data_IF_819797100399
#
_entry.id   IF_819797100399
#
_cell.length_a   1.000
_cell.length_b   1.000
_cell.length_c   1.000
_cell.angle_alpha   90.00
_cell.angle_beta   90.00
_cell.angle_gamma   90.00
#
_symmetry.space_group_name_H-M   'P 1'
#
loop_
_entity.id
_entity.type
_entity.pdbx_description
1 polymer ?
#
# COMPACT_ATOMS: atom_id res chain seq x y z
N UNK A 1 -14.67 -2.57 -2.37
CA UNK A 1 -12.76 -2.50 -2.71
C UNK A 1 -13.05 -3.81 -3.58
N UNK A 2 -11.98 -3.33 -4.06
CA UNK A 2 -11.80 -4.30 -5.38
C UNK A 2 -10.65 -5.68 -4.48
N UNK A 3 -10.85 -6.72 -5.38
CA UNK A 3 -9.68 -7.77 -4.85
C UNK A 3 -8.40 -7.38 -4.68
N UNK A 4 -7.82 -6.37 -5.60
CA UNK A 4 -6.23 -6.31 -5.88
C UNK A 4 -6.55 -5.32 -4.22
N UNK A 5 -6.96 -4.08 -4.62
CA UNK A 5 -7.04 -3.22 -3.30
C UNK A 5 -6.91 -3.63 -1.56
N UNK A 6 -8.39 -5.36 -1.77
CA UNK A 6 -8.26 -5.85 -0.50
C UNK A 6 -7.01 -6.73 -0.16
N UNK A 7 -6.26 -7.39 -1.45
CA UNK A 7 -4.84 -7.72 -0.86
C UNK A 7 -3.75 -7.21 -0.49
N UNK A 8 -3.93 -5.96 -0.90
CA UNK A 8 -3.20 -4.85 -0.19
C UNK A 8 -3.57 -4.56 1.09
N UNK A 9 -4.49 -3.97 1.40
CA UNK A 9 -5.07 -3.78 2.32
C UNK A 9 -4.67 -4.95 3.35
N UNK A 10 -5.22 -6.15 3.44
CA UNK A 10 -5.02 -7.25 4.01
C UNK A 10 -3.43 -7.05 4.51
N UNK A 11 -2.63 -7.13 3.98
CA UNK A 11 -1.26 -7.20 4.22
C UNK A 11 -0.63 -6.52 5.10
N UNK A 12 -1.05 -4.84 4.79
CA UNK A 12 -1.07 -3.96 5.57
C UNK A 12 -1.61 -4.23 6.97
N UNK A 13 -2.83 -4.46 7.30
CA UNK A 13 -3.37 -4.65 8.43
C UNK A 13 -3.35 -6.20 9.17
N UNK A 14 -2.80 -6.89 8.24
CA UNK A 14 -2.20 -8.08 9.16
C UNK A 14 -0.68 -7.92 9.93
N UNK A 15 -0.16 -6.94 9.59
CA UNK A 15 1.25 -6.72 10.23
C UNK A 15 1.40 -6.19 11.75
N UNK A 16 1.75 -6.83 12.58
CA UNK A 16 1.82 -6.22 13.76
C UNK A 16 2.51 -4.92 13.75
N UNK A 17 3.93 -5.41 13.10
CA UNK A 17 5.21 -4.03 13.35
C UNK A 17 4.33 -3.18 12.71
N UNK A 18 3.77 -3.02 11.37
CA UNK A 18 3.54 -1.81 10.86
C UNK A 18 2.50 -1.44 11.68
N UNK A 19 1.28 -2.10 12.67
CA UNK A 19 0.26 -1.53 13.56
C UNK A 19 0.66 -1.27 14.99
N UNK A 20 1.60 -1.37 15.07
CA UNK A 20 2.78 -0.88 16.13
C UNK A 20 3.04 0.51 15.85
N UNK A 21 3.45 1.09 14.74
CA UNK A 21 3.89 2.46 13.96
C UNK A 21 2.84 3.67 13.81
N UNK A 22 1.45 2.96 13.99
CA UNK A 22 0.26 3.60 12.94
C UNK A 22 -0.84 4.03 14.44
N UNK A 23 -1.19 5.43 13.80
CA UNK A 23 -2.61 5.03 14.79
C UNK A 23 -3.41 4.58 15.06
N UNK A 24 -5.03 4.51 15.02
CA UNK A 24 -5.82 3.69 15.22
C UNK A 24 -7.11 5.05 14.51
N UNK A 25 -8.02 3.85 13.91
CA UNK A 25 -9.02 4.48 13.72
C UNK A 25 -10.84 3.86 13.96
N UNK A 26 -11.35 3.89 14.68
CA UNK A 26 -12.49 3.42 14.70
C UNK A 26 -12.08 1.59 15.74
N UNK A 27 -11.02 1.89 16.02
CA UNK A 27 -10.42 0.64 16.66
C UNK A 27 -9.64 0.02 15.94
N UNK A 28 -9.71 0.36 14.59
CA UNK A 28 -8.57 -0.28 13.52
C UNK A 28 -7.43 0.61 13.19
N UNK A 29 -6.45 -0.34 12.70
CA UNK A 29 -5.41 0.44 12.20
C UNK A 29 -5.71 1.51 11.10
N UNK A 30 -4.65 2.82 11.45
CA UNK A 30 -5.50 3.73 10.63
C UNK A 30 -4.47 3.77 9.45
N UNK A 31 -5.27 2.58 8.36
CA UNK A 31 -5.40 2.45 6.92
C UNK A 31 -6.26 2.62 5.87
N UNK A 32 -5.97 3.89 5.43
CA UNK A 32 -7.49 4.48 4.50
C UNK A 32 -7.28 3.85 2.87
N UNK A 33 -8.04 3.37 2.11
CA UNK A 33 -8.51 3.46 0.44
C UNK A 33 -8.80 4.52 -0.08
N UNK A 34 -9.05 5.76 0.71
CA UNK A 34 -10.01 6.53 -0.27
C UNK A 34 -9.05 7.97 0.55
N UNK A 35 -9.28 8.95 -0.28
CA UNK A 35 -9.17 9.94 -0.24
C UNK A 35 -10.17 11.52 -0.48
N UNK A 36 -9.97 12.20 0.34
CA UNK A 36 -9.11 12.67 1.59
C UNK A 36 -9.71 11.45 2.49
N UNK A 37 -9.01 11.41 3.09
CA UNK A 37 -9.59 10.20 4.36
C UNK A 37 -10.36 11.28 5.10
N UNK A 38 -10.75 10.44 6.15
CA UNK A 38 -11.54 11.64 7.05
C UNK A 38 -10.97 12.69 8.06
N UNK A 39 -11.65 13.44 8.17
CA UNK A 39 -11.25 14.48 9.15
C UNK A 39 -10.97 14.26 10.54
N UNK A 40 -11.20 13.47 10.95
CA UNK A 40 -10.85 13.04 12.86
C UNK A 40 -9.92 12.30 12.55
N UNK A 41 -9.13 11.45 11.58
CA UNK A 41 -7.99 10.76 11.32
C UNK A 41 -6.80 11.42 12.12
N UNK A 42 -6.01 10.65 12.70
CA UNK A 42 -4.86 10.92 13.45
C UNK A 42 -3.71 10.19 12.25
N UNK A 43 -2.66 11.12 12.37
CA UNK A 43 -1.30 10.81 12.27
C UNK A 43 -0.55 10.15 13.73
N UNK A 44 0.59 8.95 12.85
CA UNK A 44 0.57 8.26 11.89
C UNK A 44 -0.41 7.86 11.32
N UNK A 45 -0.98 7.43 10.16
CA UNK A 45 -1.40 7.11 9.17
C UNK A 45 -0.87 6.26 7.93
N UNK A 46 -1.71 5.56 7.09
CA UNK A 46 -1.38 4.93 5.46
C UNK A 46 -2.36 5.03 4.70
N UNK A 47 -2.55 5.22 3.52
CA UNK A 47 -2.98 5.62 2.26
C UNK A 47 -2.68 4.79 1.58
N UNK A 48 -3.36 4.01 0.98
CA UNK A 48 -3.57 3.03 -0.16
C UNK A 48 -4.17 3.77 -1.34
N UNK A 49 -3.39 4.32 -2.63
CA UNK A 49 -3.76 5.27 -3.12
C UNK A 49 -4.17 5.05 -4.71
N UNK A 50 -4.97 4.38 -5.28
CA UNK A 50 -5.10 3.72 -6.61
C UNK A 50 -5.89 2.54 -7.04
N UNK A 51 -6.12 1.93 -8.15
CA UNK A 51 -4.56 1.64 -8.57
C UNK A 51 -4.59 3.18 -9.71
N UNK A 52 -3.31 3.47 -9.80
CA UNK A 52 -2.67 4.53 -10.87
C UNK A 52 -2.36 4.40 -12.17
N UNK A 53 -2.32 3.17 -12.14
CA UNK A 53 -2.20 1.87 -13.56
C UNK A 53 -2.65 0.57 -13.50
N UNK A 54 -3.34 0.66 -14.43
CA UNK A 54 -4.14 -0.67 -14.42
C UNK A 54 -3.83 -1.69 -16.28
N UNK A 55 -3.00 -2.60 -16.49
CA UNK A 55 -2.83 -2.69 -18.14
C UNK A 55 -3.06 -4.08 -18.09
N UNK A 56 -3.36 -4.97 -19.14
CA UNK A 56 -3.86 -6.54 -19.21
C UNK A 56 -2.43 -6.51 -19.53
N UNK A 57 -1.85 -8.11 -19.09
CA UNK A 57 -0.93 -8.67 -18.75
C UNK A 57 -1.16 -9.97 -19.68
N UNK A 58 -1.87 -9.75 -20.60
CA UNK A 58 -2.82 -10.91 -21.09
C UNK A 58 -1.49 -12.13 -22.21
N UNK A 59 -1.40 -13.25 -22.38
CA UNK A 59 -0.77 -14.23 -22.76
C UNK A 59 -1.74 -15.03 -24.15
N UNK A 60 -1.40 -16.08 -24.60
CA UNK A 60 -2.41 -16.75 -25.76
C UNK A 60 -3.37 -17.86 -24.95
N UNK A 61 -2.78 -17.94 -23.79
CA UNK A 61 -3.33 -19.07 -22.69
C UNK A 61 -3.79 -18.25 -21.40
N UNK A 62 -3.55 -17.16 -20.67
CA UNK A 62 -3.79 -16.66 -19.93
C UNK A 62 -4.25 -15.18 -19.95
N UNK A 63 -5.30 -15.13 -19.22
CA UNK A 63 -5.35 -13.43 -18.64
C UNK A 63 -4.75 -12.91 -17.42
N UNK A 64 -4.05 -11.46 -17.72
CA UNK A 64 -3.58 -11.41 -16.61
C UNK A 64 -3.55 -9.63 -16.49
N UNK A 65 -3.08 -9.00 -15.42
CA UNK A 65 -3.32 -7.53 -15.07
C UNK A 65 -1.83 -7.29 -14.09
N UNK A 66 -1.78 -5.94 -14.98
CA UNK A 66 -0.23 -5.29 -13.81
C UNK A 66 -1.09 -3.99 -13.67
N UNK A 67 -0.99 -3.59 -12.20
CA UNK A 67 -1.56 -2.69 -11.94
C UNK A 67 -0.21 -2.23 -10.58
N UNK A 68 0.06 -0.86 -10.10
CA UNK A 68 0.65 -0.23 -10.06
C UNK A 68 -0.38 0.86 -9.11
N UNK A 69 -0.01 0.48 -7.94
CA UNK A 69 -0.56 1.28 -6.59
C UNK A 69 0.51 2.28 -5.66
N UNK A 70 0.10 3.31 -5.07
CA UNK A 70 0.86 4.40 -4.31
C UNK A 70 0.40 3.98 -2.87
N UNK A 71 1.46 3.88 -2.14
CA UNK A 71 1.42 3.32 -0.20
C UNK A 71 1.65 4.92 0.15
N UNK A 72 1.08 5.49 0.32
CA UNK A 72 1.50 6.14 0.99
C UNK A 72 1.54 7.14 2.65
N UNK A 73 2.33 7.13 3.45
CA UNK A 73 2.63 7.31 4.41
C UNK A 73 2.98 8.57 5.42
N UNK A 74 2.03 8.92 6.45
CA UNK A 74 2.26 10.15 6.67
C UNK A 74 2.39 10.05 8.76
N UNK A 75 3.19 11.15 8.65
CA UNK A 75 3.31 11.48 10.46
C UNK A 75 3.29 12.97 10.51
N UNK A 76 3.45 12.76 12.03
CA UNK A 76 3.66 14.44 12.21
C UNK A 76 4.92 14.51 12.04
N UNK A 77 4.94 16.22 11.88
CA UNK A 77 6.20 16.31 11.75
C UNK A 77 7.00 17.53 13.02
N UNK A 78 7.75 16.58 13.53
CA UNK A 78 8.54 16.54 14.91
C UNK A 78 9.85 17.28 14.70
N UNK A 79 10.22 17.57 13.24
CA UNK A 79 11.36 17.93 12.21
C UNK A 79 12.71 17.12 12.58
N UNK A 80 12.09 15.59 12.06
CA UNK A 80 12.90 14.22 12.23
C UNK A 80 11.80 13.43 10.74
N UNK A 81 12.21 12.90 10.14
CA UNK A 81 12.11 11.88 9.21
C UNK A 81 11.98 10.56 9.35
N UNK A 82 12.57 10.08 11.00
CA UNK A 82 12.82 9.13 11.18
C UNK A 82 11.73 8.04 11.48
N UNK A 83 10.80 8.67 11.76
CA UNK A 83 9.46 7.79 11.70
C UNK A 83 8.19 7.37 10.84
N UNK A 84 8.56 8.70 10.03
CA UNK A 84 7.93 8.18 8.47
C UNK A 84 8.81 7.27 7.52
N UNK A 85 10.22 7.15 7.77
CA UNK A 85 10.55 6.42 7.09
C UNK A 85 10.96 5.25 7.65
N UNK A 86 10.82 4.97 9.11
CA UNK A 86 10.16 3.29 9.62
C UNK A 86 9.39 2.95 8.83
N UNK A 87 8.08 4.04 8.84
CA UNK A 87 7.09 3.31 8.54
C UNK A 87 7.14 2.77 6.83
N UNK A 88 7.28 3.90 6.17
CA UNK A 88 7.74 3.28 4.62
C UNK A 88 8.52 2.50 4.42
N UNK A 89 9.86 2.34 4.87
CA UNK A 89 10.44 1.00 5.08
C UNK A 89 9.68 -0.17 5.16
N UNK A 90 8.98 -0.10 5.89
CA UNK A 90 7.99 -1.58 6.51
C UNK A 90 7.13 -2.38 5.57
N UNK A 91 6.28 -0.98 5.01
CA UNK A 91 5.71 -1.24 3.69
C UNK A 91 6.44 -1.67 2.75
N UNK A 92 7.82 -0.93 2.23
CA UNK A 92 8.40 -1.90 0.69
C UNK A 92 8.94 -3.00 1.38
N UNK A 93 9.12 -3.75 2.65
CA UNK A 93 9.61 -5.07 3.33
C UNK A 93 8.35 -5.79 3.41
N UNK A 94 6.86 -5.47 3.64
CA UNK A 94 5.81 -6.55 3.25
C UNK A 94 5.66 -6.40 1.62
N UNK A 95 5.84 -5.50 0.88
CA UNK A 95 5.63 -5.85 -0.90
C UNK A 95 6.93 -6.54 -1.42
N UNK A 96 8.07 -5.77 -1.23
CA UNK A 96 8.72 -6.00 -2.34
C UNK A 96 9.51 -7.18 -2.29
N UNK A 97 9.34 -7.74 -3.29
CA UNK A 97 9.35 -9.55 -3.86
C UNK A 97 8.85 -10.15 -3.03
N UNK A 98 7.37 -10.15 -2.83
CA UNK A 98 6.81 -10.91 -1.34
C UNK A 98 5.57 -11.02 -2.82
N UNK A 99 5.53 -12.50 -2.28
CA UNK A 99 3.66 -12.85 -2.77
C UNK A 99 3.24 -12.31 -1.85
N UNK A 100 1.74 -11.83 -2.56
CA UNK A 100 0.46 -11.23 -1.77
C UNK A 100 -0.30 -12.05 -2.52
N UNK A 101 -1.73 -12.26 -1.62
CA UNK A 101 -3.06 -13.32 -1.57
C UNK A 101 -3.89 -12.22 -2.05
N UNK A 102 -4.39 -12.85 -3.73
CA UNK A 102 -5.35 -11.87 -4.46
C UNK A 102 -6.43 -13.06 -4.64
N UNK A 103 -7.86 -12.54 -4.34
CA UNK A 103 -8.59 -13.41 -4.32
C UNK A 103 -8.71 -13.90 -6.10
N UNK A 104 -8.77 -14.39 -6.37
CA UNK A 104 -9.17 -15.38 -7.81
C UNK A 104 -7.57 -15.19 -8.57
N UNK A 105 -6.68 -14.83 -8.55
CA UNK A 105 -5.52 -14.25 -9.03
C UNK A 105 -4.45 -14.90 -8.55
N UNK A 106 -3.70 -15.54 -9.02
CA UNK A 106 -1.79 -15.80 -8.57
C UNK A 106 -1.49 -15.26 -8.82
N UNK A 107 -0.66 -13.98 -7.73
CA UNK A 107 0.51 -13.06 -7.66
C UNK A 107 1.95 -13.69 -8.23
N UNK A 108 2.50 -13.02 -9.60
CA UNK A 108 3.67 -13.20 -10.33
C UNK A 108 4.46 -12.78 -9.84
N UNK A 109 4.63 -11.45 -9.61
CA UNK A 109 5.37 -10.64 -9.27
C UNK A 109 5.17 -9.53 -8.61
N UNK A 110 5.82 -9.23 -7.53
CA UNK A 110 5.68 -7.86 -6.47
C UNK A 110 6.56 -7.34 -6.69
N UNK A 111 6.67 -5.65 -6.76
CA UNK A 111 8.02 -4.92 -6.56
C UNK A 111 7.60 -3.52 -6.33
N UNK A 112 8.59 -3.03 -5.12
CA UNK A 112 7.90 -1.43 -4.83
C UNK A 112 9.31 -0.68 -5.49
N UNK A 113 9.02 0.70 -6.03
CA UNK A 113 9.80 1.56 -6.23
C UNK A 113 9.64 3.02 -4.69
N UNK A 114 10.95 3.14 -4.35
CA UNK A 114 11.23 4.27 -3.15
C UNK A 114 11.10 3.33 -1.66
N UNK A 115 10.91 3.99 -0.62
CA UNK A 115 10.25 4.94 -0.31
C UNK A 115 11.04 6.18 -0.93
N UNK A 116 10.05 7.31 -1.18
CA UNK A 116 10.24 8.70 -1.92
C UNK A 116 9.61 9.74 -0.93
N UNK A 117 9.93 10.34 -0.42
CA UNK A 117 9.44 11.91 0.12
C UNK A 117 8.89 12.83 -0.45
N UNK A 118 7.24 12.62 0.08
CA UNK A 118 6.79 13.72 -1.36
C UNK A 118 6.26 14.88 0.06
N UNK A 119 6.27 16.66 -0.46
CA UNK A 119 5.80 17.61 0.16
C UNK A 119 4.65 17.50 0.52
N UNK A 120 4.12 17.69 1.66
CA UNK A 120 3.08 18.10 2.60
C UNK A 120 3.12 18.90 3.59
N UNK A 121 2.15 20.16 3.70
CA UNK A 121 2.07 20.99 4.61
C UNK A 121 2.24 21.08 5.87
N UNK A 122 1.72 20.33 6.38
CA UNK A 122 1.44 20.22 7.81
C UNK A 122 1.72 18.76 8.40
N UNK A 123 2.20 17.82 7.51
CA UNK A 123 2.70 16.45 7.73
C UNK A 123 3.72 15.85 7.22
N UNK A 124 4.84 15.37 7.65
CA UNK A 124 5.77 14.36 6.40
C UNK A 124 4.86 13.54 6.18
N UNK A 125 5.15 12.65 4.55
CA UNK A 125 5.17 12.25 3.94
C UNK A 125 5.82 10.87 2.92
N UNK A 126 5.50 10.36 2.69
CA UNK A 126 6.72 9.14 2.12
C UNK A 126 5.65 8.27 1.33
N UNK A 127 6.12 8.02 -0.37
CA UNK A 127 5.30 7.35 -0.82
C UNK A 127 6.17 5.69 -1.40
N UNK A 128 5.14 4.90 -1.19
CA UNK A 128 6.21 3.49 -2.06
C UNK A 128 5.23 2.72 -2.88
N UNK A 129 5.77 3.19 -4.01
CA UNK A 129 4.95 2.31 -5.80
C UNK A 129 5.35 1.16 -5.44
N UNK A 130 3.65 0.31 -5.07
CA UNK A 130 3.82 -1.53 -6.00
C UNK A 130 3.41 -1.14 -6.74
N UNK A 131 3.97 -1.82 -7.74
CA UNK A 131 3.52 -2.88 -9.35
C UNK A 131 3.68 -4.40 -8.76
N UNK A 132 2.68 -4.78 -9.34
CA UNK A 132 2.44 -6.47 -9.31
C UNK A 132 1.56 -6.57 -10.41
N UNK A 133 1.85 -7.94 -11.05
CA UNK A 133 1.44 -8.81 -12.38
C UNK A 133 0.80 -9.82 -11.46
N UNK A 134 -0.54 -10.00 -11.95
CA UNK A 134 -1.05 -11.33 -11.63
C UNK A 134 -2.18 -11.72 -12.35
N UNK A 135 -1.88 -13.43 -13.09
CA UNK A 135 -2.52 -14.16 -13.43
C UNK A 135 -4.04 -14.36 -13.37
N UNK A 136 -5.27 -14.99 -14.21
CA UNK A 136 -6.09 -14.98 -13.79
C UNK A 136 -6.17 -16.66 -13.72
N UNK A 137 -6.62 -17.20 -12.36
CA UNK A 137 -6.74 -18.06 -12.04
C UNK A 137 -8.07 -18.71 -12.61
N UNK A 138 -8.02 -20.20 -12.86
CA UNK A 138 -9.53 -21.05 -13.48
C UNK A 138 -9.75 -20.70 -15.11
N UNK A 139 -8.99 -20.36 -15.92
CA UNK A 139 -9.39 -20.32 -16.93
C UNK A 139 -8.41 -21.32 -17.95
#
# INVERSE_FOLDING_TARGET
MSVFTKGIYDRLYNDPILRSKINTYNSEPAIFTVEPVPGNARLPYVVVSGPISDVPFDTKTSLGREQTVDIRCYTENHGSKQEVEEIAERVRELFHRQSITITGYKNIITSCTGPVFIPEDEALGMVVTVRFINEKEGI
#
